data_IF_027623664429
#
_entry.id   IF_027623664429
#
_cell.length_a   1.000
_cell.length_b   1.000
_cell.length_c   1.000
_cell.angle_alpha   90.00
_cell.angle_beta   90.00
_cell.angle_gamma   90.00
#
_symmetry.space_group_name_H-M   'P 1'
#
loop_
_entity.id
_entity.type
_entity.pdbx_description
1 polymer ?
#
# COMPACT_ATOMS: atom_id res chain seq x y z
N UNK A 1 -1.06 34.05 -29.48
CA UNK A 1 -0.20 34.85 -28.62
C UNK A 1 0.40 33.36 -28.24
N UNK A 2 1.87 33.26 -28.53
CA UNK A 2 2.88 32.30 -28.04
C UNK A 2 3.98 33.03 -27.14
N UNK A 3 3.97 33.01 -25.86
CA UNK A 3 4.49 33.37 -25.16
C UNK A 3 6.03 32.59 -25.24
N UNK A 4 6.88 33.90 -25.81
CA UNK A 4 8.27 32.96 -25.76
C UNK A 4 9.12 33.42 -24.49
N UNK A 5 9.20 32.69 -24.07
CA UNK A 5 10.43 33.08 -22.66
C UNK A 5 11.75 32.72 -23.29
N UNK A 6 12.32 33.39 -23.07
CA UNK A 6 14.33 33.92 -22.98
C UNK A 6 15.08 32.78 -22.91
N UNK A 7 14.35 31.36 -22.65
CA UNK A 7 15.37 30.11 -22.33
C UNK A 7 14.48 29.11 -22.96
N UNK A 8 14.31 28.77 -24.23
CA UNK A 8 14.45 27.29 -24.48
C UNK A 8 13.43 26.27 -24.66
N UNK A 9 12.74 26.59 -23.58
CA UNK A 9 11.40 25.50 -23.04
C UNK A 9 9.75 26.21 -23.14
N UNK A 10 9.18 26.46 -24.49
CA UNK A 10 7.91 26.63 -24.64
C UNK A 10 7.22 25.44 -24.14
N UNK A 11 7.42 25.28 -22.89
CA UNK A 11 6.25 24.02 -22.43
C UNK A 11 5.07 24.36 -22.62
N UNK A 12 4.47 23.65 -23.91
CA UNK A 12 3.17 23.55 -24.10
C UNK A 12 2.24 23.72 -22.67
N UNK A 13 1.34 24.75 -22.65
CA UNK A 13 0.55 25.06 -21.24
C UNK A 13 -0.04 23.97 -21.38
N UNK A 14 -0.61 23.01 -22.19
CA UNK A 14 -1.81 22.18 -22.57
C UNK A 14 -0.60 21.10 -21.96
N UNK A 15 0.50 20.53 -22.05
CA UNK A 15 1.24 19.44 -21.46
C UNK A 15 1.30 19.68 -19.93
N UNK A 16 1.74 20.85 -19.67
CA UNK A 16 1.78 21.16 -18.34
C UNK A 16 0.20 21.30 -17.17
N UNK A 17 -1.05 21.48 -18.31
CA UNK A 17 -2.07 21.29 -17.55
C UNK A 17 -2.16 19.94 -16.55
N UNK A 18 -1.91 18.95 -17.33
CA UNK A 18 -2.26 17.37 -16.16
C UNK A 18 -1.11 17.75 -15.01
N UNK A 19 0.13 17.85 -15.25
CA UNK A 19 0.84 18.14 -13.93
C UNK A 19 0.74 19.44 -13.03
N UNK A 20 0.15 20.43 -13.20
CA UNK A 20 -0.36 21.77 -12.55
C UNK A 20 -1.48 21.48 -11.91
N UNK A 21 -2.70 20.04 -12.48
CA UNK A 21 -4.08 19.49 -11.77
C UNK A 21 -3.32 19.05 -10.78
N UNK A 22 -2.83 18.23 -10.69
CA UNK A 22 -1.85 17.48 -10.07
C UNK A 22 -1.00 17.77 -9.08
N UNK A 23 -0.70 18.86 -8.71
CA UNK A 23 0.24 19.60 -8.03
C UNK A 23 -0.36 20.19 -7.09
N UNK A 24 -2.27 20.61 -7.93
CA UNK A 24 -3.03 21.63 -7.42
C UNK A 24 -3.68 20.65 -6.08
N UNK A 25 -4.49 19.27 -6.50
CA UNK A 25 -4.78 18.60 -5.91
C UNK A 25 -3.99 17.94 -4.87
N UNK A 26 -2.41 18.33 -5.06
CA UNK A 26 -2.12 17.45 -3.92
C UNK A 26 -1.24 18.99 -2.55
N UNK A 27 -1.38 20.08 -3.18
CA UNK A 27 -0.64 21.37 -2.32
C UNK A 27 -1.95 21.13 -1.18
N UNK A 28 -1.17 21.28 0.58
CA UNK A 28 -1.83 21.39 1.39
C UNK A 28 -2.78 22.67 1.51
N UNK A 29 -4.21 23.15 1.69
CA UNK A 29 -4.62 24.68 1.19
C UNK A 29 -4.78 25.20 2.70
N UNK A 30 -4.05 26.28 2.48
CA UNK A 30 -3.82 27.26 3.67
C UNK A 30 -4.87 27.30 5.09
N UNK A 31 -5.98 27.55 5.02
CA UNK A 31 -7.24 27.85 5.88
C UNK A 31 -7.50 26.22 6.01
N UNK A 32 -7.55 24.98 5.56
CA UNK A 32 -8.22 24.35 5.78
C UNK A 32 -7.25 22.91 6.47
N UNK A 33 -6.05 23.47 5.89
CA UNK A 33 -5.09 22.26 6.47
C UNK A 33 -5.10 20.99 6.02
N UNK A 34 -5.75 20.40 4.79
CA UNK A 34 -6.40 19.48 4.03
C UNK A 34 -5.92 20.01 2.61
N UNK A 35 -5.78 18.29 2.00
CA UNK A 35 -5.44 18.82 0.17
C UNK A 35 -7.05 18.60 -0.11
N UNK A 36 -6.67 19.45 -1.34
CA UNK A 36 -8.46 19.43 -2.22
C UNK A 36 -8.79 17.70 -2.22
N UNK A 37 -7.74 16.93 -3.11
CA UNK A 37 -7.82 15.35 -2.99
C UNK A 37 -8.80 14.76 -1.98
N UNK A 38 -7.81 15.15 -0.95
CA UNK A 38 -8.66 14.35 0.61
C UNK A 38 -9.95 14.87 0.80
N UNK A 39 -10.52 16.28 0.51
CA UNK A 39 -11.85 16.63 0.84
C UNK A 39 -12.73 16.02 0.37
N UNK A 40 -12.47 16.34 -1.17
CA UNK A 40 -13.45 15.50 -2.52
C UNK A 40 -13.61 13.56 -2.45
N UNK A 41 -12.21 13.74 -1.96
CA UNK A 41 -12.21 11.78 -1.99
C UNK A 41 -12.06 11.10 -1.19
N UNK A 42 -11.67 11.49 -0.22
CA UNK A 42 -11.20 10.81 1.35
C UNK A 42 -10.03 10.18 0.59
N UNK A 43 -9.02 10.80 -0.53
CA UNK A 43 -8.29 9.83 -0.78
C UNK A 43 -7.07 10.78 -1.31
N UNK A 44 -5.63 10.97 -0.65
CA UNK A 44 -4.34 11.86 -1.30
C UNK A 44 -3.32 10.34 -1.98
N UNK A 45 -3.30 11.21 -3.11
CA UNK A 45 -2.64 10.54 -4.77
C UNK A 45 -0.84 10.64 -3.59
N UNK A 46 -0.57 9.59 -3.40
CA UNK A 46 1.34 9.23 -3.38
C UNK A 46 2.30 9.55 -4.40
N UNK A 47 3.00 10.61 -4.57
CA UNK A 47 3.68 10.24 -5.79
C UNK A 47 5.07 9.64 -4.60
N UNK A 48 6.03 8.63 -5.90
CA UNK A 48 6.00 8.48 -6.85
C UNK A 48 5.38 6.94 -6.91
N UNK A 49 4.88 6.57 -5.43
CA UNK A 49 4.33 5.29 -5.88
C UNK A 49 2.90 4.84 -6.26
N UNK A 50 2.43 5.96 -6.15
CA UNK A 50 1.03 5.84 -7.26
C UNK A 50 1.35 5.41 -9.13
N UNK A 51 2.79 6.58 -9.40
CA UNK A 51 2.81 5.90 -11.02
C UNK A 51 3.57 5.01 -10.91
N UNK A 52 4.14 4.19 -10.08
CA UNK A 52 4.61 2.57 -10.35
C UNK A 52 3.47 1.63 -9.83
N UNK A 53 2.24 2.40 -9.60
CA UNK A 53 1.77 1.24 -9.47
C UNK A 53 0.46 1.43 -11.12
N UNK A 54 0.58 2.31 -11.87
CA UNK A 54 -0.21 2.56 -13.34
C UNK A 54 0.29 1.44 -13.83
N UNK A 55 1.36 0.55 -13.46
CA UNK A 55 1.64 -0.87 -14.20
C UNK A 55 1.35 -2.13 -13.22
N UNK A 56 0.72 -1.94 -12.20
CA UNK A 56 0.17 -3.23 -11.74
C UNK A 56 -1.27 -3.28 -11.85
N UNK A 57 -1.71 -4.97 -12.16
CA UNK A 57 -3.20 -5.04 -12.50
C UNK A 57 -3.82 -4.27 -11.36
N UNK A 58 -4.76 -2.90 -11.40
CA UNK A 58 -5.69 -2.59 -10.48
C UNK A 58 -6.62 -3.17 -10.60
N UNK A 59 -6.72 -4.35 -9.90
CA UNK A 59 -7.35 -5.40 -9.21
C UNK A 59 -8.37 -4.29 -8.26
N UNK A 60 -9.37 -3.88 -8.37
CA UNK A 60 -10.61 -2.97 -7.48
C UNK A 60 -10.93 -4.03 -6.30
N UNK A 61 -10.76 -3.57 -5.24
CA UNK A 61 -11.76 -4.62 -4.14
C UNK A 61 -12.91 -4.94 -4.25
N UNK A 62 -13.90 -4.69 -4.92
CA UNK A 62 -15.03 -4.66 -5.51
C UNK A 62 -15.20 -6.08 -6.09
N UNK A 63 -14.51 -6.15 -6.96
CA UNK A 63 -14.17 -7.25 -7.56
C UNK A 63 -14.15 -8.54 -7.11
N UNK A 64 -14.99 -10.02 -7.51
CA UNK A 64 -14.98 -11.52 -7.25
C UNK A 64 -13.63 -11.82 -7.36
N UNK A 65 -12.77 -11.60 -8.32
CA UNK A 65 -11.84 -12.36 -8.17
C UNK A 65 -10.89 -11.91 -6.84
N UNK A 66 -10.65 -10.35 -6.80
CA UNK A 66 -9.84 -9.98 -5.38
C UNK A 66 -10.41 -10.74 -3.94
N UNK A 67 -11.69 -10.83 -3.88
CA UNK A 67 -12.65 -11.67 -2.74
C UNK A 67 -11.95 -13.08 -2.42
N UNK A 68 -11.83 -13.58 -3.74
CA UNK A 68 -11.71 -14.99 -3.71
C UNK A 68 -10.03 -15.46 -3.48
N UNK A 69 -9.27 -14.24 -4.29
CA UNK A 69 -8.06 -14.27 -3.83
C UNK A 69 -7.69 -14.03 -2.10
N UNK A 70 -8.18 -13.11 -1.87
CA UNK A 70 -8.05 -12.39 -0.42
C UNK A 70 -8.48 -14.02 0.85
N UNK A 71 -9.57 -14.59 0.24
CA UNK A 71 -9.89 -15.58 1.32
C UNK A 71 -9.07 -16.88 1.43
N UNK A 72 -8.76 -17.39 -0.36
CA UNK A 72 -7.28 -18.03 -0.04
C UNK A 72 -6.29 -17.93 0.50
N UNK A 73 -5.80 -16.84 -0.18
CA UNK A 73 -4.62 -15.77 1.17
C UNK A 73 -4.89 -16.42 2.63
N UNK A 74 -6.21 -15.41 3.28
CA UNK A 74 -6.51 -16.06 4.81
C UNK A 74 -6.54 -17.42 4.82
N UNK A 75 -6.93 -17.88 4.04
CA UNK A 75 -7.03 -19.77 4.74
C UNK A 75 -5.24 -20.42 4.79
N UNK A 76 -4.74 -19.90 3.68
CA UNK A 76 -2.95 -20.40 3.69
C UNK A 76 -2.23 -19.38 5.02
N UNK A 77 -2.56 -18.53 5.21
CA UNK A 77 -1.89 -17.74 6.31
C UNK A 77 -2.01 -18.31 7.75
N UNK A 78 -3.33 -18.63 7.75
CA UNK A 78 -4.08 -19.49 8.93
C UNK A 78 -3.35 -21.23 9.27
N UNK A 79 -3.03 -21.55 8.26
CA UNK A 79 -2.21 -22.84 8.13
C UNK A 79 -0.84 -22.28 8.54
N UNK A 80 -0.36 -21.46 7.81
CA UNK A 80 1.48 -20.98 8.38
C UNK A 80 1.55 -20.74 9.39
N UNK A 81 0.53 -19.78 10.29
CA UNK A 81 0.55 -19.65 11.95
C UNK A 81 0.37 -21.03 12.43
N UNK A 82 -0.74 -21.73 11.89
CA UNK A 82 -0.68 -23.08 13.66
C UNK A 82 0.71 -24.10 13.16
N UNK A 83 1.54 -24.16 11.81
CA UNK A 83 2.75 -24.84 11.53
C UNK A 83 3.57 -24.13 12.16
N UNK A 84 3.61 -22.90 12.14
CA UNK A 84 4.80 -21.30 13.03
C UNK A 84 4.98 -22.74 14.98
N UNK A 85 3.34 -22.34 14.67
CA UNK A 85 3.33 -22.07 16.31
C UNK A 85 3.53 -23.82 16.81
N UNK A 86 3.08 -24.54 16.18
CA UNK A 86 3.56 -26.01 16.40
C UNK A 86 4.92 -26.21 16.20
N UNK A 87 5.76 -26.07 15.86
CA UNK A 87 7.14 -25.76 15.07
C UNK A 87 7.92 -24.81 16.65
N UNK A 88 7.81 -24.15 16.80
CA UNK A 88 7.93 -23.31 17.87
C UNK A 88 7.62 -24.40 19.55
N UNK A 89 6.36 -24.67 19.80
CA UNK A 89 6.38 -25.86 20.75
C UNK A 89 7.33 -27.09 20.44
N UNK A 90 7.50 -27.38 19.51
CA UNK A 90 8.26 -28.45 19.72
C UNK A 90 10.02 -28.09 19.50
N UNK A 91 10.26 -26.70 19.06
CA UNK A 91 11.54 -26.56 19.64
C UNK A 91 11.67 -26.54 20.88
N UNK A 92 10.71 -26.08 22.11
CA UNK A 92 10.92 -25.59 23.20
C UNK A 92 10.84 -26.96 23.82
N UNK A 93 9.93 -28.03 23.42
CA UNK A 93 9.60 -29.28 24.20
C UNK A 93 10.78 -30.09 24.03
N UNK A 94 11.11 -30.55 22.76
CA UNK A 94 12.39 -31.16 22.98
C UNK A 94 13.42 -31.82 23.78
N UNK A 95 13.77 -29.99 24.08
CA UNK A 95 15.22 -30.35 24.99
C UNK A 95 15.09 -30.75 26.33
N UNK A 96 13.65 -30.79 26.67
CA UNK A 96 13.11 -30.76 27.84
C UNK A 96 13.21 -32.63 28.35
N UNK A 97 13.65 -32.81 28.95
CA UNK A 97 13.15 -34.27 29.24
C UNK A 97 13.04 -34.18 30.43
N UNK A 98 11.88 -34.33 31.12
CA UNK A 98 11.31 -34.63 32.80
C UNK A 98 11.97 -35.05 33.55
N UNK A 99 12.38 -34.83 34.78
CA UNK A 99 12.87 -35.74 35.31
C UNK A 99 12.19 -36.69 36.18
N UNK A 100 12.96 -37.94 36.22
CA UNK A 100 12.49 -39.08 36.59
C UNK A 100 12.51 -38.67 38.61
N UNK A 101 11.62 -38.84 39.37
CA UNK A 101 11.41 -38.45 40.43
C UNK A 101 11.32 -39.50 41.02
N UNK A 102 12.20 -40.25 41.92
CA UNK A 102 12.11 -41.75 43.07
C UNK A 102 11.59 -41.29 43.86
N UNK A 103 10.55 -41.52 44.52
CA UNK A 103 10.44 -41.69 46.10
C UNK A 103 11.45 -41.92 46.92
N UNK A 104 12.09 -42.05 47.83
CA UNK A 104 13.15 -42.40 49.01
C UNK A 104 12.45 -42.75 50.12
#
# INVERSE_FOLDING_TARGET
MEYRYHEGYTHDWFTLLQETQLAYITIQHSTTGKTPSLIERCWKPLFPVDHLKNNLLQILPTEKEFNDMWKKTCDTDAIFLAKAKEYNKQRYDNPHKEPDFREV
#
